data_IF_100915469914
#
_entry.id   IF_100915469914
#
_cell.length_a   1.000
_cell.length_b   1.000
_cell.length_c   1.000
_cell.angle_alpha   90.00
_cell.angle_beta   90.00
_cell.angle_gamma   90.00
#
_symmetry.space_group_name_H-M   'P 1'
#
loop_
_entity.id
_entity.type
_entity.pdbx_description
1 polymer ?
#
# COMPACT_ATOMS: atom_id res chain seq x y z
N UNK A 1 14.51 4.95 -21.76
CA UNK A 1 15.92 5.00 -21.37
C UNK A 1 15.49 6.08 -19.94
N UNK A 2 15.69 5.75 -18.94
CA UNK A 2 15.24 6.43 -17.39
C UNK A 2 16.17 7.11 -17.43
N UNK A 3 15.17 8.36 -17.18
CA UNK A 3 16.15 9.87 -17.01
C UNK A 3 17.65 10.00 -16.24
N UNK A 4 18.12 10.81 -16.40
CA UNK A 4 19.91 10.75 -15.47
C UNK A 4 19.26 11.16 -14.07
N UNK A 5 18.67 12.27 -13.78
CA UNK A 5 18.27 12.34 -12.27
C UNK A 5 17.44 11.15 -11.56
N UNK A 6 16.47 10.43 -12.53
CA UNK A 6 15.92 9.20 -11.80
C UNK A 6 16.75 8.41 -11.08
N UNK A 7 18.17 7.94 -11.80
CA UNK A 7 18.85 7.36 -12.10
C UNK A 7 19.74 7.61 -10.45
N UNK A 8 20.28 9.23 -10.43
CA UNK A 8 20.88 9.67 -8.99
C UNK A 8 20.20 9.23 -7.99
N UNK A 9 18.62 9.46 -7.99
CA UNK A 9 18.26 9.81 -6.94
C UNK A 9 17.76 8.43 -6.42
N UNK A 10 17.80 7.49 -6.99
CA UNK A 10 17.54 5.84 -6.89
C UNK A 10 18.72 5.56 -5.90
N UNK A 11 19.63 5.72 -6.30
CA UNK A 11 21.31 5.37 -6.12
C UNK A 11 21.88 6.49 -4.92
N UNK A 12 21.02 7.47 -4.61
CA UNK A 12 21.78 8.07 -3.03
C UNK A 12 21.62 7.28 -2.18
N UNK A 13 22.24 7.40 -1.10
CA UNK A 13 22.23 6.86 0.24
C UNK A 13 21.07 7.56 1.12
N UNK A 14 20.20 7.14 1.63
CA UNK A 14 18.68 7.74 2.29
C UNK A 14 18.34 7.18 3.46
N UNK A 15 18.27 8.37 4.71
CA UNK A 15 17.27 8.21 5.72
C UNK A 15 15.86 8.16 5.54
N UNK A 16 14.86 7.24 5.75
CA UNK A 16 13.63 7.78 5.99
C UNK A 16 12.57 7.94 7.37
N UNK A 17 12.37 8.83 7.80
CA UNK A 17 12.55 9.39 9.10
C UNK A 17 10.64 9.31 9.35
N UNK A 18 10.40 9.14 8.88
CA UNK A 18 8.67 9.12 8.63
C UNK A 18 8.28 7.96 7.60
N UNK A 19 7.72 6.65 8.20
CA UNK A 19 7.28 5.63 7.54
C UNK A 19 5.68 4.82 8.27
N UNK A 20 5.04 4.94 7.35
CA UNK A 20 4.13 3.89 8.33
C UNK A 20 4.25 2.36 7.50
N UNK A 21 4.68 1.51 8.25
CA UNK A 21 4.95 -0.11 8.01
C UNK A 21 3.66 -0.27 7.46
N UNK A 22 2.83 -0.47 7.83
CA UNK A 22 1.37 -0.79 7.93
C UNK A 22 0.96 0.07 6.21
N UNK A 23 1.47 0.89 6.42
CA UNK A 23 1.15 1.78 4.87
C UNK A 23 1.96 1.45 4.00
N UNK A 24 3.53 0.77 4.22
CA UNK A 24 3.77 -0.15 2.85
C UNK A 24 3.22 -1.43 2.14
N UNK A 25 2.24 -1.66 2.87
CA UNK A 25 1.02 -2.70 2.46
C UNK A 25 0.85 -2.76 1.29
N UNK A 26 1.23 -3.58 0.17
CA UNK A 26 0.79 -3.04 -1.43
C UNK A 26 -0.47 -3.98 -1.11
N UNK A 27 -1.33 -4.29 -2.36
CA UNK A 27 -2.53 -4.36 -2.39
C UNK A 27 -2.50 -6.30 -2.66
N UNK A 28 -1.41 -6.75 -3.47
CA UNK A 28 -1.07 -8.46 -3.75
C UNK A 28 -0.89 -8.66 -1.97
N UNK A 29 -0.10 -8.43 -1.27
CA UNK A 29 0.31 -8.51 -0.10
C UNK A 29 -0.96 -9.10 1.05
N UNK A 30 -1.82 -7.67 0.60
CA UNK A 30 -2.86 -7.21 1.55
C UNK A 30 -4.01 -8.94 1.09
N UNK A 31 -4.51 -9.66 0.15
CA UNK A 31 -4.98 -10.29 -0.50
C UNK A 31 -4.14 -11.40 0.10
N UNK A 32 -3.33 -11.96 0.08
CA UNK A 32 -2.55 -12.79 0.75
C UNK A 32 -2.35 -13.15 2.06
N UNK A 33 -2.30 -11.77 2.96
CA UNK A 33 -2.98 -12.03 4.25
C UNK A 33 -3.95 -12.40 4.65
N UNK A 34 -4.69 -11.63 3.87
CA UNK A 34 -6.68 -12.40 3.95
C UNK A 34 -6.80 -13.39 3.83
N UNK A 35 -6.04 -13.98 2.94
CA UNK A 35 -6.20 -15.47 2.12
C UNK A 35 -5.54 -16.18 3.41
N UNK A 36 -4.20 -16.04 3.83
CA UNK A 36 -3.99 -16.71 4.84
C UNK A 36 -4.22 -16.85 6.40
N UNK A 37 -4.39 -15.47 6.79
CA UNK A 37 -5.31 -15.17 7.87
C UNK A 37 -6.84 -15.42 8.05
N UNK A 38 -7.62 -16.18 7.00
CA UNK A 38 -8.91 -16.19 6.58
C UNK A 38 -9.81 -15.12 7.01
N UNK A 39 -9.40 -13.82 7.03
CA UNK A 39 -10.22 -12.26 6.53
C UNK A 39 -10.64 -12.28 5.82
N UNK A 40 -12.03 -12.12 5.89
CA UNK A 40 -12.79 -11.51 4.36
C UNK A 40 -12.71 -10.06 4.27
N UNK A 41 -12.44 -9.51 2.86
CA UNK A 41 -12.14 -8.27 2.24
C UNK A 41 -13.30 -7.67 1.94
N UNK A 42 -13.39 -6.61 2.03
CA UNK A 42 -14.59 -5.86 1.20
C UNK A 42 -14.56 -5.77 -0.28
N UNK A 43 -13.11 -6.17 -0.77
CA UNK A 43 -12.37 -6.22 -2.24
C UNK A 43 -12.47 -7.52 -2.97
N UNK A 44 -12.96 -7.50 -3.85
CA UNK A 44 -12.65 -8.81 -5.03
C UNK A 44 -11.49 -9.11 -5.65
N UNK A 45 -11.03 -8.57 -5.66
CA UNK A 45 -9.75 -8.80 -6.32
C UNK A 45 -9.01 -7.56 -6.00
N UNK A 46 -7.08 -7.65 -6.52
CA UNK A 46 -5.84 -6.76 -6.24
C UNK A 46 -6.27 -5.47 -7.01
N UNK A 47 -7.03 -5.67 -8.53
CA UNK A 47 -6.94 -4.40 -9.18
C UNK A 47 -8.59 -3.19 -8.42
N UNK A 48 -9.11 -3.98 -7.67
CA UNK A 48 -10.08 -3.37 -7.15
C UNK A 48 -9.51 -2.23 -5.88
N UNK A 49 -8.75 -3.11 -5.00
CA UNK A 49 -8.11 -2.56 -4.15
C UNK A 49 -7.33 -1.14 -4.84
N UNK A 50 -6.48 -1.35 -5.76
CA UNK A 50 -5.53 -0.40 -6.43
C UNK A 50 -6.32 0.48 -7.20
N UNK A 51 -7.65 0.00 -7.94
CA UNK A 51 -9.21 1.36 -8.27
C UNK A 51 -9.28 2.19 -6.78
N UNK A 52 -9.14 1.43 -5.70
CA UNK A 52 -9.96 2.87 -4.71
C UNK A 52 -8.45 3.09 -3.98
N UNK A 53 -7.57 3.35 -4.23
CA UNK A 53 -6.33 4.31 -4.15
C UNK A 53 -6.24 5.32 -4.55
N UNK A 54 -7.72 6.02 -4.56
CA UNK A 54 -8.04 7.15 -5.14
C UNK A 54 -8.66 7.88 -3.83
N UNK A 55 -7.92 8.76 -3.40
CA UNK A 55 -8.15 9.56 -2.18
C UNK A 55 -8.76 10.97 -1.85
N UNK A 56 -9.91 11.71 -1.84
CA UNK A 56 -10.15 13.34 -1.96
C UNK A 56 -9.71 13.69 -0.35
N UNK A 57 -9.44 13.00 0.63
CA UNK A 57 -8.91 13.55 2.07
C UNK A 57 -8.49 12.08 2.67
N UNK A 58 -7.95 12.62 4.11
CA UNK A 58 -7.28 11.92 4.84
C UNK A 58 -7.97 10.39 5.80
N UNK A 59 -9.17 10.81 5.52
CA UNK A 59 -9.98 9.92 5.82
C UNK A 59 -10.49 8.59 4.95
N UNK A 60 -10.63 8.88 3.72
CA UNK A 60 -10.83 8.17 2.97
C UNK A 60 -9.60 7.22 2.85
N UNK A 61 -8.52 7.79 2.90
CA UNK A 61 -7.43 6.70 2.93
C UNK A 61 -6.92 6.10 4.07
N UNK A 62 -7.82 6.57 5.45
CA UNK A 62 -7.95 5.68 6.37
C UNK A 62 -8.39 4.50 6.59
N UNK A 63 -9.93 4.72 5.69
CA UNK A 63 -10.82 3.86 5.61
C UNK A 63 -10.30 2.58 5.43
N UNK A 64 -9.09 2.81 4.07
CA UNK A 64 -8.35 1.11 3.27
C UNK A 64 -7.20 0.77 3.97
N UNK A 65 -6.54 2.16 4.83
CA UNK A 65 -5.31 1.65 5.88
C UNK A 65 -5.93 0.80 6.79
N UNK A 66 -6.60 0.81 7.43
CA UNK A 66 -7.29 0.02 8.32
C UNK A 66 -7.79 -1.64 8.17
N UNK A 67 -8.31 -1.35 6.89
CA UNK A 67 -8.71 -2.64 6.48
C UNK A 67 -7.53 -3.32 6.05
N UNK A 68 -6.23 -2.94 5.71
CA UNK A 68 -4.69 -3.81 5.80
C UNK A 68 -4.72 -3.86 6.22
N UNK A 69 -5.02 -3.28 7.79
CA UNK A 69 -4.19 -3.23 9.13
C UNK A 69 -5.47 -4.52 9.90
N UNK A 70 -6.47 -4.68 9.78
CA UNK A 70 -7.58 -6.03 9.57
C UNK A 70 -6.97 -7.79 9.28
N UNK A 71 -5.96 -7.69 8.75
CA UNK A 71 -4.98 -8.59 7.58
C UNK A 71 -4.05 -9.51 8.33
N UNK A 72 -3.41 -8.41 9.03
CA UNK A 72 -2.19 -8.78 9.56
C UNK A 72 -2.40 -9.72 10.65
#
# INVERSE_FOLDING_TARGET
>A
MTHPLVTLAANAPKAELHLHIEGSFEPELMFEMATRNKVKLAFSSVEEIRAAYDFSNLQEFLDIYYQGMSVL
#
